data_IF_686261850268
#
_entry.id   IF_686261850268
#
_cell.length_a   1.000
_cell.length_b   1.000
_cell.length_c   1.000
_cell.angle_alpha   90.00
_cell.angle_beta   90.00
_cell.angle_gamma   90.00
#
_symmetry.space_group_name_H-M   'P 1'
#
loop_
_entity.id
_entity.type
_entity.pdbx_description
1 polymer ?
#
# COMPACT_ATOMS: atom_id res chain seq x y z
N UNK A 1 -40.02 -24.38 18.39
CA UNK A 1 -39.21 -24.04 19.00
C UNK A 1 -37.71 -24.24 18.05
N UNK A 2 -37.41 -23.73 16.88
CA UNK A 2 -35.84 -23.61 16.84
C UNK A 2 -35.70 -22.28 15.86
N UNK A 3 -35.07 -21.37 16.64
CA UNK A 3 -34.45 -20.37 16.12
C UNK A 3 -33.22 -20.09 17.27
N UNK A 4 -32.04 -21.25 17.18
CA UNK A 4 -31.28 -20.41 17.46
C UNK A 4 -29.61 -20.95 16.85
N UNK A 5 -29.96 -21.18 15.95
CA UNK A 5 -28.43 -22.43 15.06
C UNK A 5 -27.83 -21.55 14.23
N UNK A 6 -28.98 -20.72 13.34
CA UNK A 6 -28.64 -19.86 12.08
C UNK A 6 -28.15 -18.66 12.26
N UNK A 7 -27.76 -18.34 13.61
CA UNK A 7 -27.06 -17.08 13.87
C UNK A 7 -25.58 -17.05 14.02
N UNK A 8 -25.43 -18.23 14.92
CA UNK A 8 -23.97 -18.55 15.26
C UNK A 8 -22.97 -19.14 13.86
N UNK A 9 -23.88 -19.79 13.02
CA UNK A 9 -23.30 -20.41 11.57
C UNK A 9 -22.97 -19.28 10.57
N UNK A 10 -23.76 -18.43 10.84
CA UNK A 10 -23.56 -16.81 9.60
C UNK A 10 -22.70 -15.68 10.57
N UNK A 11 -22.86 -15.59 11.67
CA UNK A 11 -21.15 -15.30 12.35
C UNK A 11 -20.19 -15.84 12.12
N UNK A 12 -19.86 -16.99 12.31
CA UNK A 12 -18.68 -17.63 11.86
C UNK A 12 -18.07 -18.40 10.62
N UNK A 13 -19.05 -18.19 9.96
CA UNK A 13 -18.97 -17.96 8.03
C UNK A 13 -18.71 -16.40 7.76
N UNK A 14 -19.23 -15.70 8.43
CA UNK A 14 -18.98 -14.26 8.24
C UNK A 14 -17.31 -13.71 8.68
N UNK A 15 -17.09 -14.23 9.93
CA UNK A 15 -15.64 -14.22 10.52
C UNK A 15 -15.24 -14.84 9.32
N UNK A 16 -15.03 -15.97 9.09
CA UNK A 16 -14.08 -17.13 8.14
C UNK A 16 -13.83 -16.09 6.55
N UNK A 17 -14.93 -15.23 6.51
CA UNK A 17 -14.61 -14.83 4.75
C UNK A 17 -14.03 -13.77 5.14
N UNK A 18 -14.07 -12.70 6.81
CA UNK A 18 -13.77 -11.66 7.00
C UNK A 18 -12.20 -11.55 7.14
N UNK A 19 -11.83 -12.71 7.28
CA UNK A 19 -10.20 -12.85 7.83
C UNK A 19 -9.32 -12.97 6.60
N UNK A 20 -9.93 -13.49 5.38
CA UNK A 20 -9.25 -13.36 4.26
C UNK A 20 -8.04 -12.37 3.47
N UNK A 21 -7.18 -13.01 3.06
CA UNK A 21 -6.36 -12.20 2.17
C UNK A 21 -6.62 -11.77 1.17
N UNK A 22 -6.89 -10.98 0.52
CA UNK A 22 -6.83 -10.52 -1.20
C UNK A 22 -6.47 -9.98 -2.00
N UNK A 23 -5.37 -11.00 -2.61
CA UNK A 23 -4.44 -10.31 -3.90
C UNK A 23 -5.00 -9.15 -4.36
N UNK A 24 -4.36 -8.33 -4.60
CA UNK A 24 -4.88 -6.85 -5.37
C UNK A 24 -5.45 -6.77 -7.16
N UNK A 25 -6.24 -6.79 -7.78
CA UNK A 25 -6.63 -7.24 -9.28
C UNK A 25 -5.55 -6.39 -9.87
N UNK A 26 -4.98 -5.77 -9.98
CA UNK A 26 -3.98 -5.30 -10.63
C UNK A 26 -2.73 -6.41 -10.58
N UNK A 27 -2.67 -6.85 -9.10
CA UNK A 27 -1.54 -8.29 -8.99
C UNK A 27 -1.40 -9.34 -9.47
N UNK A 28 -2.63 -9.67 -9.95
CA UNK A 28 -2.78 -10.98 -10.83
C UNK A 28 -2.18 -10.99 -11.92
N UNK A 29 -2.23 -10.14 -12.52
CA UNK A 29 -1.78 -10.27 -13.66
C UNK A 29 -0.44 -10.36 -14.03
N UNK A 30 0.20 -9.77 -12.63
CA UNK A 30 2.56 -10.17 -12.59
C UNK A 30 2.10 -10.76 -11.92
N UNK A 31 2.86 -12.34 -12.35
CA UNK A 31 3.25 -13.57 -12.00
C UNK A 31 4.37 -13.27 -10.77
N UNK A 32 4.96 -13.01 -10.64
CA UNK A 32 6.32 -12.51 -9.83
C UNK A 32 5.68 -11.38 -8.96
N UNK A 33 4.83 -10.70 -9.03
CA UNK A 33 4.12 -9.96 -7.49
C UNK A 33 3.24 -11.22 -6.69
N UNK A 34 2.51 -11.51 -7.75
CA UNK A 34 1.56 -12.55 -7.31
C UNK A 34 2.42 -13.45 -6.19
N UNK A 35 3.16 -14.18 -6.76
CA UNK A 35 4.24 -15.15 -6.45
C UNK A 35 4.64 -14.49 -4.89
N UNK A 36 5.28 -14.01 -4.94
CA UNK A 36 5.73 -12.79 -3.75
C UNK A 36 4.86 -12.56 -2.68
N UNK A 37 3.83 -12.13 -2.74
CA UNK A 37 2.34 -11.68 -2.09
C UNK A 37 2.14 -13.21 -1.53
N UNK A 38 2.30 -14.28 -2.30
CA UNK A 38 1.74 -15.51 -1.79
C UNK A 38 2.23 -16.03 -0.53
N UNK A 39 3.77 -15.73 -0.89
CA UNK A 39 5.35 -16.56 0.14
C UNK A 39 4.95 -15.45 1.17
N UNK A 40 4.66 -14.50 1.21
CA UNK A 40 4.58 -13.39 2.81
C UNK A 40 3.69 -13.90 3.27
N UNK A 41 2.55 -14.78 2.79
CA UNK A 41 1.00 -14.67 3.93
C UNK A 41 1.58 -15.35 5.33
N UNK A 42 2.67 -15.81 5.45
CA UNK A 42 3.02 -16.49 6.97
C UNK A 42 3.99 -15.90 7.44
N UNK A 43 4.15 -14.74 6.98
CA UNK A 43 5.77 -13.47 7.92
C UNK A 43 5.58 -13.07 9.48
N UNK A 44 6.43 -13.03 10.04
CA UNK A 44 5.75 -13.33 11.60
C UNK A 44 6.46 -12.19 12.17
N UNK A 45 7.14 -11.33 11.44
CA UNK A 45 7.55 -9.93 11.57
C UNK A 45 6.49 -9.20 12.08
N UNK A 46 6.33 -7.72 12.42
CA UNK A 46 5.50 -6.67 12.03
C UNK A 46 5.23 -6.18 10.94
N UNK A 47 4.31 -6.01 10.51
CA UNK A 47 3.86 -5.52 8.99
C UNK A 47 4.81 -4.18 9.29
N UNK A 48 4.98 -3.05 9.64
CA UNK A 48 5.92 -2.17 9.76
C UNK A 48 7.09 -2.34 9.37
N UNK A 49 8.01 -3.14 10.06
CA UNK A 49 9.12 -3.80 10.03
C UNK A 49 9.35 -4.45 8.63
N UNK A 50 8.30 -5.13 7.79
CA UNK A 50 9.25 -5.78 6.47
C UNK A 50 8.66 -4.23 5.59
N UNK A 51 7.59 -4.18 5.90
CA UNK A 51 7.07 -2.98 5.10
C UNK A 51 8.19 -1.82 4.64
N UNK A 52 8.70 -1.43 5.98
CA UNK A 52 9.85 -0.92 5.93
C UNK A 52 11.00 -1.54 5.19
N UNK A 53 11.70 -2.57 5.61
CA UNK A 53 12.49 -3.38 5.02
C UNK A 53 12.56 -3.54 3.65
N UNK A 54 11.35 -3.92 2.96
CA UNK A 54 10.70 -4.07 1.43
C UNK A 54 11.25 -2.51 1.03
N UNK A 55 10.70 -1.25 1.79
CA UNK A 55 10.92 -0.06 1.34
C UNK A 55 12.71 0.17 1.05
N UNK A 56 13.40 0.22 2.20
CA UNK A 56 14.69 0.84 2.28
C UNK A 56 15.57 -0.62 1.00
N UNK A 57 14.77 -1.79 0.63
CA UNK A 57 15.61 -2.35 -0.10
C UNK A 57 15.60 -1.55 -1.73
N UNK A 58 14.39 -1.43 -2.16
CA UNK A 58 13.57 -0.72 -2.99
C UNK A 58 14.46 0.90 -3.22
N UNK A 59 14.68 1.95 -2.31
CA UNK A 59 15.39 2.95 -2.67
C UNK A 59 16.90 2.78 -2.62
N UNK A 60 17.49 1.68 -2.07
CA UNK A 60 18.55 1.46 -2.35
C UNK A 60 19.68 1.80 -3.46
N UNK A 61 20.80 2.53 -3.77
CA UNK A 61 21.01 3.45 -4.37
C UNK A 61 20.83 4.73 -4.31
N UNK A 62 19.48 5.28 -4.55
CA UNK A 62 19.06 6.43 -4.42
C UNK A 62 19.73 7.72 -3.81
N UNK A 63 20.28 8.46 -4.63
CA UNK A 63 21.27 9.85 -4.08
C UNK A 63 19.95 10.57 -3.44
N UNK A 64 19.16 10.44 -3.63
CA UNK A 64 18.06 11.95 -3.00
C UNK A 64 18.90 12.12 -1.72
N UNK A 65 18.89 14.04 -1.64
CA UNK A 65 19.46 14.24 0.11
C UNK A 65 18.35 14.17 1.38
N UNK A 66 16.86 13.65 0.98
CA UNK A 66 16.09 14.44 1.90
C UNK A 66 15.32 12.37 2.13
N UNK A 67 15.89 11.66 1.55
CA UNK A 67 16.09 10.40 1.74
C UNK A 67 16.48 9.45 3.24
N UNK A 68 17.93 10.18 3.42
CA UNK A 68 18.69 10.43 4.84
C UNK A 68 17.60 10.59 5.92
N UNK A 69 17.22 11.56 5.57
CA UNK A 69 16.53 11.71 6.49
C UNK A 69 15.39 11.64 6.89
N UNK A 70 13.96 11.43 5.87
CA UNK A 70 13.45 10.25 6.00
C UNK A 70 13.67 8.46 6.57
N UNK A 71 14.25 8.24 6.27
CA UNK A 71 14.42 7.02 7.02
C UNK A 71 15.10 7.07 8.50
N UNK A 72 15.66 7.89 9.04
CA UNK A 72 15.97 8.27 10.40
C UNK A 72 14.71 9.00 10.70
N UNK A 73 13.76 9.05 10.29
CA UNK A 73 12.22 9.44 11.01
C UNK A 73 11.64 7.81 11.46
N UNK A 74 12.26 6.41 11.40
CA UNK A 74 12.10 5.38 12.00
C UNK A 74 13.10 4.96 12.37
N UNK A 75 12.62 3.70 13.19
CA UNK A 75 13.39 2.98 14.12
C UNK A 75 13.00 0.83 14.10
N UNK A 76 12.48 0.99 12.71
CA UNK A 76 12.14 -0.23 12.64
C UNK A 76 13.07 -1.76 12.40
N UNK A 77 12.99 -2.34 12.42
CA UNK A 77 14.08 -3.87 12.84
C UNK A 77 14.22 -3.88 11.27
N UNK A 78 15.14 -4.12 10.65
CA UNK A 78 15.54 -4.39 9.41
C UNK A 78 15.37 -5.69 8.89
N UNK A 79 14.42 -6.58 8.27
CA UNK A 79 14.23 -7.61 8.09
C UNK A 79 15.05 -8.25 6.60
N UNK A 80 15.62 -9.06 6.78
CA UNK A 80 15.78 -9.78 4.89
C UNK A 80 15.34 -10.14 4.34
N UNK A 81 14.48 -10.00 3.36
CA UNK A 81 13.55 -10.35 2.14
C UNK A 81 14.15 -10.57 0.83
N UNK A 82 13.91 -11.63 0.61
CA UNK A 82 14.52 -12.57 -0.72
C UNK A 82 13.46 -12.07 -1.84
N UNK A 83 14.11 -12.08 -3.07
CA UNK A 83 13.07 -11.97 -4.11
C UNK A 83 12.22 -11.04 -4.36
N UNK A 84 12.22 -9.67 -4.14
CA UNK A 84 11.60 -8.49 -3.81
C UNK A 84 11.27 -8.16 -5.64
N UNK A 85 9.85 -8.54 -5.92
CA UNK A 85 10.08 -7.97 -7.23
C UNK A 85 9.63 -6.62 -7.74
N UNK A 86 10.20 -6.67 -9.20
CA UNK A 86 9.88 -5.09 -9.72
C UNK A 86 8.25 -5.00 -9.48
N UNK A 87 7.86 -3.79 -9.36
CA UNK A 87 6.29 -3.77 -9.76
C UNK A 87 6.46 -2.10 -10.06
N UNK A 88 6.27 -1.44 -11.69
CA UNK A 88 5.44 -0.56 -12.31
C UNK A 88 5.03 0.00 -11.11
N UNK A 89 3.85 -0.27 -10.28
CA UNK A 89 2.45 0.34 -10.20
C UNK A 89 2.98 0.68 -8.78
N UNK A 90 2.83 -0.34 -7.50
CA UNK A 90 2.86 -0.40 -6.34
C UNK A 90 3.23 -0.94 -5.22
N UNK A 91 4.34 -1.68 -5.41
CA UNK A 91 4.50 -3.21 -4.58
C UNK A 91 4.45 -2.39 -3.05
N UNK A 92 4.26 -1.96 -2.71
CA UNK A 92 3.95 -1.50 -1.20
C UNK A 92 3.05 -1.10 -0.58
N UNK A 93 2.08 -0.69 -1.17
CA UNK A 93 0.54 -0.23 -1.01
C UNK A 93 0.19 -1.72 -1.47
N UNK A 94 0.41 -2.52 -2.35
CA UNK A 94 -0.23 -3.80 -2.69
C UNK A 94 0.06 -4.80 -1.35
N UNK A 95 1.67 -4.77 -0.78
CA UNK A 95 1.97 -5.09 0.13
C UNK A 95 1.35 -5.43 0.99
N UNK A 96 1.12 -3.93 1.27
CA UNK A 96 0.11 -3.33 2.44
C UNK A 96 -1.17 -3.97 3.00
N UNK A 97 -1.64 -3.95 1.48
CA UNK A 97 -2.99 -4.46 1.31
C UNK A 97 -3.39 -5.56 1.17
N UNK A 98 -2.53 -6.39 1.25
CA UNK A 98 -2.83 -8.14 0.83
C UNK A 98 -2.23 -8.26 2.44
N UNK A 99 -1.09 -7.59 3.24
CA UNK A 99 -1.18 -8.41 4.65
C UNK A 99 -2.16 -7.91 5.46
N UNK A 100 -3.14 -6.92 5.12
CA UNK A 100 -4.26 -6.44 5.75
C UNK A 100 -5.25 -7.71 5.60
N UNK A 101 -6.16 -8.01 6.53
CA UNK A 101 -6.92 -8.97 6.43
C UNK A 101 -8.45 -7.81 5.76
N UNK A 102 -9.05 -8.65 5.24
CA UNK A 102 -10.21 -7.87 4.41
C UNK A 102 -11.28 -7.36 5.93
N UNK A 103 -11.13 -8.01 6.91
CA UNK A 103 -11.64 -6.95 8.00
C UNK A 103 -10.82 -5.97 8.57
N UNK A 104 -9.91 -6.07 8.29
CA UNK A 104 -9.07 -4.67 9.12
C UNK A 104 -8.77 -3.52 8.04
N UNK A 105 -9.20 -4.02 6.71
CA UNK A 105 -9.40 -3.16 5.08
C UNK A 105 -10.62 -2.23 6.05
N UNK A 106 -11.99 -3.41 6.27
CA UNK A 106 -13.13 -2.99 5.96
C UNK A 106 -13.33 -1.68 7.47
N UNK A 107 -12.48 -2.19 8.59
CA UNK A 107 -13.05 -1.28 9.72
C UNK A 107 -11.73 0.18 9.79
N UNK A 108 -10.43 -0.07 9.15
CA UNK A 108 -10.39 1.49 8.81
C UNK A 108 -11.20 2.27 7.52
N UNK A 109 -11.27 1.71 6.70
CA UNK A 109 -12.05 2.45 5.72
C UNK A 109 -10.93 1.99 4.75
N UNK A 110 -9.87 1.40 4.60
CA UNK A 110 -8.72 1.64 3.45
C UNK A 110 -9.19 0.24 2.38
N UNK A 111 -9.79 1.31 1.03
CA UNK A 111 -9.61 0.85 -0.08
C UNK A 111 -8.29 1.41 -0.60
N UNK A 112 -7.79 0.47 -1.10
CA UNK A 112 -6.72 1.23 -2.38
C UNK A 112 -7.22 0.90 -3.68
N UNK A 113 -7.26 1.95 -4.61
CA UNK A 113 -7.60 2.43 -5.97
C UNK A 113 -6.68 1.68 -6.68
N UNK A 114 -7.34 0.56 -7.80
CA UNK A 114 -5.97 0.08 -9.07
C UNK A 114 -5.47 1.50 -9.36
N UNK A 115 -4.58 1.05 -9.28
CA UNK A 115 -3.10 1.95 -9.89
C UNK A 115 -4.02 2.58 -11.53
N UNK A 116 -4.37 1.66 -12.43
CA UNK A 116 -4.70 1.59 -13.64
C UNK A 116 -5.87 3.05 -13.47
N UNK A 117 -6.95 2.39 -12.41
CA UNK A 117 -7.96 3.35 -12.46
C UNK A 117 -7.51 4.95 -12.11
N UNK A 118 -6.52 4.90 -11.22
CA UNK A 118 -5.88 6.36 -10.50
C UNK A 118 -5.13 7.26 -11.14
N UNK A 119 -3.97 6.30 -12.38
CA UNK A 119 -3.93 6.81 -13.45
C UNK A 119 -4.67 7.56 -14.50
N UNK A 120 -5.73 6.46 -14.85
CA UNK A 120 -6.96 7.18 -16.02
C UNK A 120 -7.31 8.34 -15.21
N UNK A 121 -7.79 8.29 -14.25
CA UNK A 121 -8.27 9.42 -13.46
C UNK A 121 -7.77 10.90 -13.70
N UNK A 122 -6.53 10.71 -13.42
CA UNK A 122 -5.44 11.67 -12.96
C UNK A 122 -5.37 12.15 -14.63
N UNK A 123 -4.86 11.22 -15.64
CA UNK A 123 -4.59 11.82 -16.72
C UNK A 123 -6.08 12.56 -17.44
N UNK A 124 -7.07 12.62 -16.64
CA UNK A 124 -8.18 13.26 -17.24
C UNK A 124 -8.45 14.47 -16.45
N UNK A 125 -7.58 14.90 -15.66
CA UNK A 125 -7.06 15.65 -15.04
C UNK A 125 -6.17 16.91 -15.56
N UNK A 126 -6.86 18.34 -16.51
CA UNK A 126 -5.64 19.12 -16.72
C UNK A 126 -5.13 19.98 -15.49
N UNK A 127 -3.97 19.50 -15.08
CA UNK A 127 -2.87 20.36 -14.36
C UNK A 127 -2.40 21.24 -14.78
N UNK A 128 -2.97 22.55 -14.41
CA UNK A 128 -1.75 23.53 -14.74
C UNK A 128 -0.21 23.43 -14.10
N UNK A 129 0.72 24.03 -14.73
CA UNK A 129 2.11 24.02 -13.85
C UNK A 129 2.57 24.54 -12.54
N UNK A 130 0.91 25.61 -11.95
CA UNK A 130 0.91 26.31 -11.27
C UNK A 130 0.09 25.91 -10.25
N UNK A 131 -0.73 24.86 -10.13
CA UNK A 131 -1.94 24.08 -9.42
C UNK A 131 -1.47 23.20 -8.20
N UNK A 132 -1.51 23.27 -7.26
CA UNK A 132 -1.37 22.85 -5.71
C UNK A 132 -2.09 21.75 -5.83
N UNK A 133 -2.24 19.92 -5.62
CA UNK A 133 -2.54 18.97 -5.55
C UNK A 133 -2.62 18.87 -4.01
N UNK A 134 -3.99 18.64 -3.56
CA UNK A 134 -3.91 17.76 -2.30
C UNK A 134 -4.87 16.48 -2.60
N UNK A 135 -4.30 15.62 -1.98
CA UNK A 135 -5.06 14.24 -1.38
C UNK A 135 -5.35 14.33 -0.27
N UNK A 136 -6.40 14.32 -0.01
CA UNK A 136 -6.34 14.39 1.83
C UNK A 136 -7.43 13.28 2.38
N UNK A 137 -6.71 11.77 1.72
CA UNK A 137 -6.79 10.33 2.23
C UNK A 137 -6.08 9.93 1.18
N UNK A 138 -4.53 9.65 0.93
CA UNK A 138 -3.85 9.62 -0.08
C UNK A 138 -3.49 8.32 -0.15
N UNK A 139 -3.71 7.33 1.23
CA UNK A 139 -3.01 6.10 1.39
C UNK A 139 -1.58 6.39 0.75
N UNK A 140 -0.94 5.20 -0.05
CA UNK A 140 0.32 5.16 -0.28
C UNK A 140 0.82 5.95 -1.58
N UNK A 141 -0.02 6.97 -2.29
CA UNK A 141 -0.18 8.45 -3.02
C UNK A 141 -0.61 7.57 -4.44
N UNK A 142 -1.22 6.42 -4.46
CA UNK A 142 -1.56 6.37 -6.12
C UNK A 142 -1.83 7.35 -6.98
N UNK A 143 -2.68 8.06 -6.21
CA UNK A 143 -3.26 9.21 -7.31
C UNK A 143 -2.16 10.44 -7.37
N UNK A 144 -1.07 10.69 -5.92
CA UNK A 144 -0.40 11.72 -6.49
C UNK A 144 0.87 11.29 -7.24
N UNK A 145 1.18 10.12 -7.24
CA UNK A 145 2.55 9.86 -8.30
C UNK A 145 1.81 9.77 -9.51
N UNK A 146 0.67 9.67 -9.88
CA UNK A 146 0.68 9.57 -11.43
C UNK A 146 0.23 10.35 -12.20
N UNK A 147 0.74 11.99 -11.28
CA UNK A 147 0.48 13.41 -11.84
C UNK A 147 1.25 13.61 -12.13
N UNK A 148 1.11 14.52 -13.32
CA UNK A 148 2.86 14.93 -13.73
C UNK A 148 3.41 16.08 -13.00
N UNK A 149 2.78 16.29 -11.84
CA UNK A 149 2.80 17.82 -10.81
C UNK A 149 4.64 17.89 -10.20
N UNK A 150 5.20 18.45 -10.03
CA UNK A 150 6.27 18.43 -9.20
C UNK A 150 6.31 18.24 -7.62
N UNK A 151 7.12 17.90 -6.88
CA UNK A 151 7.32 17.33 -5.82
C UNK A 151 6.81 18.54 -5.03
N UNK A 152 6.46 20.08 -5.27
CA UNK A 152 6.82 21.07 -4.30
C UNK A 152 5.18 21.51 -4.54
N UNK A 153 4.16 20.58 -5.89
CA UNK A 153 2.71 20.74 -5.92
C UNK A 153 1.81 19.86 -5.35
N UNK A 154 2.13 18.42 -4.76
CA UNK A 154 1.61 17.45 -4.19
C UNK A 154 1.82 17.41 -3.16
N UNK A 155 0.60 17.44 -2.01
CA UNK A 155 0.33 17.34 -0.71
C UNK A 155 -0.38 16.05 -0.72
N UNK A 156 -0.26 15.16 0.39
CA UNK A 156 -1.25 14.25 0.56
C UNK A 156 -1.14 14.28 1.85
N UNK A 157 -2.28 13.66 2.64
CA UNK A 157 -2.64 13.51 3.96
C UNK A 157 -3.19 12.00 3.96
N UNK A 158 -3.09 11.51 4.82
CA UNK A 158 -3.66 10.02 5.70
C UNK A 158 -3.70 9.96 6.93
N UNK A 159 -4.57 9.02 7.74
CA UNK A 159 -4.56 9.11 9.40
C UNK A 159 -3.91 7.64 9.70
N UNK A 160 -3.43 7.15 8.54
CA UNK A 160 -2.90 5.72 8.66
C UNK A 160 -1.56 6.16 8.31
N UNK A 161 -0.66 6.05 9.49
CA UNK A 161 0.61 6.34 9.53
C UNK A 161 1.83 5.27 8.62
N UNK A 162 1.42 3.60 8.57
CA UNK A 162 2.00 3.19 7.67
C UNK A 162 1.69 3.51 5.97
N UNK A 163 0.68 3.85 5.97
CA UNK A 163 0.08 4.01 4.80
C UNK A 163 0.78 5.72 3.84
N UNK A 164 1.25 6.61 5.12
CA UNK A 164 2.11 8.01 4.76
C UNK A 164 3.68 7.55 4.60
N UNK A 165 3.90 6.56 5.38
CA UNK A 165 5.54 6.02 5.27
C UNK A 165 5.10 5.10 3.77
N UNK A 166 4.90 4.34 3.75
CA UNK A 166 4.63 3.93 1.86
C UNK A 166 4.78 5.02 0.99
N UNK A 167 3.94 5.52 1.39
CA UNK A 167 3.56 7.25 -0.02
C UNK A 167 4.86 7.76 -0.09
N UNK A 168 6.12 7.83 1.06
CA UNK A 168 6.95 8.53 1.33
C UNK A 168 7.88 7.53 0.34
N UNK A 169 7.60 6.48 0.59
CA UNK A 169 8.94 5.48 -0.08
C UNK A 169 8.73 5.28 -1.46
N UNK A 170 7.29 5.67 -2.10
CA UNK A 170 6.79 5.65 -3.41
C UNK A 170 7.83 7.34 -3.94
N UNK A 171 7.34 8.41 -3.64
CA UNK A 171 8.06 9.20 -3.66
C UNK A 171 9.76 9.25 -4.26
N UNK A 172 10.49 8.31 -2.83
CA UNK A 172 11.85 8.17 -3.76
C UNK A 172 11.98 7.08 -3.97
N UNK A 173 11.02 6.02 -5.04
CA UNK A 173 10.97 4.92 -5.94
C UNK A 173 10.76 5.68 -7.58
N UNK A 174 9.97 6.55 -7.19
CA UNK A 174 9.54 7.59 -8.94
C UNK A 174 10.57 8.88 -8.81
#
# INVERSE_FOLDING_TARGET
MIVKNTTIQNKTKQNKLNNKHTIPSHCISNPEVNDFLKSIINYKESKESFLFSIGCELVRGNTNPHLKQFLSEYSFPIVKIENIPYDEFDLLGSTYQYLNSKRENLERGSFYTDYKIAKDFVNDLDFSKNQLILDPSCGSGSFLFNSDASSNQIFGVDNDPIAIMIAKFNYFIK
#
